data_IF_994768441149
#
_entry.id   IF_994768441149
#
_cell.length_a   1.000
_cell.length_b   1.000
_cell.length_c   1.000
_cell.angle_alpha   90.00
_cell.angle_beta   90.00
_cell.angle_gamma   90.00
#
_symmetry.space_group_name_H-M   'P 1'
#
loop_
_entity.id
_entity.type
_entity.pdbx_description
1 polymer ?
#
# COMPACT_ATOMS: atom_id res chain seq x y z
N UNK A 1 -9.02 42.95 -46.39
CA UNK A 1 -8.79 41.39 -46.48
C UNK A 1 -7.97 40.26 -45.24
N UNK A 2 -9.23 39.35 -45.11
CA UNK A 2 -8.68 37.96 -44.10
C UNK A 2 -7.32 38.10 -43.81
N UNK A 3 -6.95 37.81 -42.65
CA UNK A 3 -6.64 36.33 -42.26
C UNK A 3 -6.45 36.17 -40.68
N UNK A 4 -7.21 35.93 -40.11
CA UNK A 4 -7.89 34.27 -40.14
C UNK A 4 -6.86 33.49 -39.21
N UNK A 5 -7.22 32.46 -37.83
CA UNK A 5 -6.67 31.72 -37.44
C UNK A 5 -5.16 32.18 -36.11
N UNK A 6 -5.76 31.44 -34.88
CA UNK A 6 -5.95 31.07 -33.82
C UNK A 6 -6.67 30.67 -33.03
N UNK A 7 -7.48 29.63 -32.68
CA UNK A 7 -7.47 29.19 -30.93
C UNK A 7 -7.09 29.56 -29.95
N UNK A 8 -7.40 30.78 -28.97
CA UNK A 8 -6.77 31.12 -27.68
C UNK A 8 -6.91 29.78 -26.57
N UNK A 9 -6.39 28.56 -26.94
CA UNK A 9 -6.18 27.26 -25.57
C UNK A 9 -5.28 28.41 -24.44
N UNK A 10 -6.02 28.32 -23.84
CA UNK A 10 -5.58 29.20 -22.65
C UNK A 10 -4.60 27.40 -22.21
N UNK A 11 -3.06 27.49 -22.32
CA UNK A 11 -2.88 26.61 -22.06
C UNK A 11 -2.35 27.32 -20.56
N UNK A 12 -3.21 26.58 -19.84
CA UNK A 12 -2.56 27.04 -18.33
C UNK A 12 -1.29 26.12 -18.47
N UNK A 13 -0.51 26.80 -18.39
CA UNK A 13 0.97 26.68 -18.10
C UNK A 13 1.06 26.03 -16.56
N UNK A 14 1.00 25.19 -15.87
CA UNK A 14 1.13 25.04 -15.18
C UNK A 14 2.66 25.23 -14.60
N UNK A 15 2.51 26.37 -14.06
CA UNK A 15 4.14 26.76 -13.76
C UNK A 15 4.19 25.35 -12.40
N UNK A 16 5.02 24.41 -12.70
CA UNK A 16 5.82 23.44 -11.40
C UNK A 16 6.88 24.07 -12.15
N UNK A 17 7.23 25.20 -11.15
CA UNK A 17 8.60 25.43 -10.56
C UNK A 17 9.73 23.94 -10.31
N UNK A 18 10.52 23.44 -11.56
CA UNK A 18 11.36 22.17 -11.29
C UNK A 18 12.46 22.36 -9.81
N UNK A 19 12.01 22.90 -9.02
CA UNK A 19 12.28 23.00 -7.70
C UNK A 19 12.53 21.63 -7.02
N UNK A 20 13.70 20.82 -7.60
CA UNK A 20 14.49 19.86 -6.68
C UNK A 20 13.38 19.14 -5.65
N UNK A 21 12.07 18.85 -6.18
CA UNK A 21 11.19 18.54 -5.18
C UNK A 21 11.64 16.69 -4.35
N UNK A 22 12.13 17.00 -3.17
CA UNK A 22 12.52 15.82 -2.70
C UNK A 22 11.24 15.35 -1.99
N UNK A 23 10.20 13.75 -1.84
CA UNK A 23 9.48 13.32 -0.90
C UNK A 23 10.58 13.76 0.28
N UNK A 24 9.56 13.73 1.37
CA UNK A 24 10.17 14.01 3.05
C UNK A 24 10.44 12.49 3.15
N UNK A 25 11.10 12.90 4.81
CA UNK A 25 12.14 11.97 4.75
C UNK A 25 11.59 10.41 4.90
N UNK A 26 12.75 9.41 4.36
CA UNK A 26 12.35 8.15 4.11
C UNK A 26 11.53 7.83 2.75
N UNK A 27 10.89 8.84 2.21
CA UNK A 27 10.28 8.77 0.90
C UNK A 27 11.03 8.93 -0.41
N UNK A 28 10.37 8.21 -1.00
CA UNK A 28 11.17 8.29 -2.74
C UNK A 28 10.19 8.75 -3.74
N UNK A 29 10.79 9.53 -4.71
CA UNK A 29 10.01 10.09 -5.44
C UNK A 29 9.50 9.31 -6.83
N UNK A 30 8.59 8.48 -7.06
CA UNK A 30 8.21 7.80 -8.64
C UNK A 30 7.74 8.77 -9.47
N UNK A 31 7.50 9.76 -9.64
CA UNK A 31 6.62 10.34 -10.92
C UNK A 31 6.54 11.78 -10.17
N UNK A 32 6.84 12.68 -11.20
CA UNK A 32 6.11 14.08 -11.37
C UNK A 32 4.77 14.56 -12.25
N UNK A 33 3.93 15.73 -11.86
CA UNK A 33 2.80 15.97 -12.61
C UNK A 33 1.82 14.99 -11.89
N UNK A 34 1.67 14.85 -10.56
CA UNK A 34 0.27 14.59 -9.78
C UNK A 34 -0.24 15.76 -9.21
N UNK A 35 -1.86 15.77 -9.15
CA UNK A 35 -2.79 16.15 -8.68
C UNK A 35 -3.51 15.54 -7.70
N UNK A 36 -3.36 14.06 -8.39
CA UNK A 36 -4.18 13.18 -7.42
C UNK A 36 -3.14 11.72 -6.82
N UNK A 37 -3.07 11.10 -6.12
CA UNK A 37 -2.45 9.93 -6.28
C UNK A 37 -2.75 8.95 -7.00
N UNK A 38 -4.11 8.77 -7.68
CA UNK A 38 -4.73 7.96 -8.76
C UNK A 38 -3.81 8.13 -9.96
N UNK A 39 -3.34 9.14 -10.26
CA UNK A 39 -2.40 9.69 -11.34
C UNK A 39 -1.22 8.80 -10.99
N UNK A 40 -0.44 8.62 -10.32
CA UNK A 40 0.82 7.51 -9.64
C UNK A 40 0.52 6.81 -9.96
N UNK A 41 -0.67 5.61 -9.89
CA UNK A 41 -0.65 3.97 -10.50
C UNK A 41 -0.02 3.48 -11.46
N UNK A 42 0.22 4.29 -13.20
CA UNK A 42 0.94 3.32 -14.00
C UNK A 42 2.18 3.91 -13.61
N UNK A 43 2.62 4.17 -12.34
CA UNK A 43 3.98 4.30 -11.78
C UNK A 43 4.79 3.38 -10.83
N UNK A 44 3.75 2.68 -10.24
CA UNK A 44 4.24 2.29 -9.32
C UNK A 44 3.02 1.63 -8.54
N UNK A 45 2.81 0.23 -7.97
CA UNK A 45 2.16 -0.33 -7.46
C UNK A 45 2.03 0.13 -5.93
N UNK A 46 3.32 0.70 -5.26
CA UNK A 46 3.44 0.90 -4.03
C UNK A 46 2.35 2.08 -3.37
N UNK A 47 2.00 2.01 -2.12
CA UNK A 47 1.09 3.52 -1.77
C UNK A 47 1.72 4.77 -1.87
N UNK A 48 1.36 5.09 -2.65
CA UNK A 48 1.68 6.46 -2.94
C UNK A 48 0.94 7.68 -2.38
N UNK A 49 1.39 9.25 -1.90
CA UNK A 49 0.91 10.17 -1.92
C UNK A 49 1.21 11.06 -2.72
N UNK A 50 0.37 12.39 -3.09
CA UNK A 50 0.65 13.38 -4.03
C UNK A 50 1.16 14.23 -3.36
N UNK A 51 2.58 14.84 -3.50
CA UNK A 51 2.97 15.73 -2.59
C UNK A 51 3.42 16.90 -3.34
N UNK A 52 2.52 18.26 -3.48
CA UNK A 52 3.18 19.22 -3.83
C UNK A 52 3.69 18.85 -5.76
N UNK A 53 2.85 18.00 -6.49
CA UNK A 53 3.29 17.51 -7.43
C UNK A 53 3.92 16.39 -7.81
N UNK A 54 4.53 15.74 -6.71
CA UNK A 54 5.33 14.27 -7.10
C UNK A 54 4.53 13.47 -6.44
N UNK A 55 4.18 12.04 -7.06
CA UNK A 55 4.09 10.77 -6.39
C UNK A 55 4.90 10.16 -5.22
N UNK A 56 4.80 10.58 -4.01
CA UNK A 56 6.05 9.99 -3.22
C UNK A 56 5.63 8.89 -2.80
N UNK A 57 6.38 7.71 -2.61
CA UNK A 57 6.03 6.61 -1.87
C UNK A 57 5.65 6.26 -0.16
N UNK A 58 5.31 5.84 0.50
CA UNK A 58 5.15 5.82 1.53
C UNK A 58 5.91 5.25 2.35
N UNK A 59 7.21 6.08 2.90
CA UNK A 59 8.20 5.43 3.32
C UNK A 59 7.81 4.34 4.48
N UNK A 60 8.20 3.07 4.45
CA UNK A 60 8.32 2.22 5.72
C UNK A 60 7.29 1.36 6.39
N UNK A 61 6.46 1.29 6.17
CA UNK A 61 5.58 0.17 6.26
C UNK A 61 4.77 -0.45 5.28
N UNK A 62 5.60 -1.74 4.61
CA UNK A 62 4.71 -2.30 3.77
C UNK A 62 3.31 -2.89 4.71
N UNK A 63 2.15 -1.87 4.41
CA UNK A 63 1.14 -2.50 5.28
C UNK A 63 1.05 -2.89 6.70
N UNK A 64 0.76 -1.17 7.26
CA UNK A 64 0.58 -1.71 8.47
C UNK A 64 -0.90 -2.06 8.80
N UNK A 65 -1.56 -2.87 8.18
CA UNK A 65 -2.62 -3.26 8.81
C UNK A 65 -3.26 -2.72 10.16
N UNK A 66 -3.89 -2.30 10.63
CA UNK A 66 -4.17 -1.59 11.71
C UNK A 66 -4.55 -2.41 13.22
N UNK A 67 -3.66 -3.38 13.09
CA UNK A 67 -3.29 -3.94 14.55
C UNK A 67 -2.34 -4.58 14.17
N UNK A 68 -1.31 -3.77 15.01
CA UNK A 68 -0.28 -4.82 15.89
C UNK A 68 -0.94 -5.02 17.05
N UNK A 69 -1.62 -5.62 17.39
CA UNK A 69 -2.09 -6.24 18.76
C UNK A 69 -1.50 -7.73 18.86
N UNK A 70 -0.99 -8.20 19.99
CA UNK A 70 -0.53 -9.40 19.47
C UNK A 70 -1.08 -10.62 18.71
N UNK A 71 -0.80 -11.42 17.93
CA UNK A 71 -1.57 -11.94 17.33
C UNK A 71 -1.13 -13.22 18.05
N UNK A 72 -3.01 -13.54 18.81
CA UNK A 72 -3.60 -13.80 19.89
C UNK A 72 -4.90 -15.12 19.45
N UNK A 73 -4.35 -16.42 19.36
CA UNK A 73 -4.99 -17.01 19.03
C UNK A 73 -5.84 -17.81 20.11
N UNK A 74 -7.13 -17.96 19.86
CA UNK A 74 -8.19 -18.18 21.13
C UNK A 74 -7.95 -19.01 21.26
N UNK A 75 -7.50 -20.03 21.03
CA UNK A 75 -7.67 -21.60 21.21
C UNK A 75 -6.07 -21.68 21.89
N UNK A 76 -5.06 -20.57 22.54
CA UNK A 76 -4.10 -21.00 23.09
C UNK A 76 -2.85 -21.24 22.02
N UNK A 77 -3.33 -21.71 20.52
CA UNK A 77 -2.35 -21.84 19.67
C UNK A 77 -1.37 -20.79 19.25
N UNK A 78 -0.03 -21.74 18.88
CA UNK A 78 0.74 -20.47 18.11
C UNK A 78 0.43 -19.82 17.22
N UNK A 79 0.53 -18.26 17.07
CA UNK A 79 -0.16 -17.73 15.41
C UNK A 79 0.90 -17.38 14.86
N UNK A 80 0.66 -17.97 13.47
CA UNK A 80 1.48 -17.95 12.11
C UNK A 80 1.69 -16.70 11.69
N UNK A 81 0.41 -16.29 11.08
CA UNK A 81 -0.04 -15.11 9.96
C UNK A 81 -1.32 -14.52 9.98
N UNK A 82 -1.58 -13.52 9.74
CA UNK A 82 -2.97 -12.83 9.93
C UNK A 82 -3.51 -13.38 7.80
N UNK A 83 -4.67 -13.05 7.45
CA UNK A 83 -5.37 -12.67 6.48
C UNK A 83 -5.41 -14.05 6.01
N UNK A 84 -5.74 -15.43 6.80
CA UNK A 84 -6.66 -16.70 6.06
C UNK A 84 -8.12 -15.62 6.44
N UNK A 85 -8.94 -17.04 5.28
CA UNK A 85 -10.58 -17.30 5.55
C UNK A 85 -10.83 -18.62 5.48
N UNK A 86 -9.66 -19.26 5.53
CA UNK A 86 -9.93 -21.04 5.56
C UNK A 86 -8.57 -21.74 6.00
N UNK A 87 -8.45 -22.50 6.93
CA UNK A 87 -7.39 -23.22 7.45
C UNK A 87 -6.29 -23.85 6.14
N UNK A 88 -6.32 -24.34 5.41
CA UNK A 88 -6.11 -24.84 4.37
C UNK A 88 -5.16 -23.58 4.06
N UNK A 89 -5.44 -22.42 3.84
CA UNK A 89 -4.32 -21.08 3.14
C UNK A 89 -2.92 -21.24 4.80
N UNK A 90 -3.14 -21.91 5.91
CA UNK A 90 -2.14 -21.81 6.62
C UNK A 90 -1.04 -22.79 6.63
N UNK A 91 -1.53 -24.05 5.81
CA UNK A 91 -0.89 -25.00 5.14
C UNK A 91 0.44 -24.90 4.40
N UNK A 92 0.77 -23.68 3.87
CA UNK A 92 2.05 -23.26 3.34
C UNK A 92 3.00 -22.92 4.37
N UNK A 93 2.57 -22.33 5.61
CA UNK A 93 3.08 -21.85 6.75
C UNK A 93 4.00 -22.74 8.01
N UNK A 94 3.20 -24.18 7.79
CA UNK A 94 3.18 -25.16 8.59
C UNK A 94 2.93 -26.52 8.11
N UNK A 95 3.74 -27.66 8.89
CA UNK A 95 2.68 -29.14 8.21
C UNK A 95 2.22 -29.32 9.98
N UNK A 96 1.90 -28.56 10.46
CA UNK A 96 1.38 -28.71 12.17
C UNK A 96 -0.43 -28.71 11.53
N UNK A 97 -1.16 -29.47 12.52
CA UNK A 97 -2.48 -29.25 12.39
C UNK A 97 -2.80 -27.63 12.47
N UNK A 98 -3.84 -26.62 11.90
CA UNK A 98 -3.95 -25.67 11.85
C UNK A 98 -6.13 -25.47 11.68
N UNK A 99 -6.00 -23.84 12.22
CA UNK A 99 -7.13 -23.55 12.53
C UNK A 99 -7.28 -21.57 11.53
N UNK A 100 -7.95 -21.61 10.67
CA UNK A 100 -8.31 -20.12 11.05
C UNK A 100 -9.21 -19.69 11.95
N UNK A 101 -8.59 -18.69 12.88
CA UNK A 101 -8.94 -18.24 14.26
C UNK A 101 -9.48 -16.89 13.72
N UNK A 102 -10.87 -16.29 13.82
CA UNK A 102 -10.60 -14.68 13.50
C UNK A 102 -9.92 -14.12 12.54
N UNK A 103 -9.54 -14.65 11.04
CA UNK A 103 -8.15 -14.12 10.28
C UNK A 103 -7.26 -14.59 10.85
N UNK A 104 -6.76 -15.45 11.83
CA UNK A 104 -5.30 -15.71 12.07
C UNK A 104 -5.20 -17.09 11.90
N UNK A 105 -4.35 -17.62 11.06
CA UNK A 105 -3.73 -18.33 11.32
C UNK A 105 -2.99 -19.51 12.38
N UNK A 106 -3.67 -20.26 13.21
CA UNK A 106 -3.41 -20.64 14.31
C UNK A 106 -2.96 -22.59 14.38
N UNK A 107 -1.90 -22.89 14.90
CA UNK A 107 -2.02 -24.16 15.59
C UNK A 107 -2.49 -24.23 16.06
N UNK A 108 -3.40 -25.79 16.03
CA UNK A 108 -4.46 -26.68 16.83
C UNK A 108 -3.05 -27.68 17.55
N UNK A 109 -2.82 -27.58 18.48
CA UNK A 109 -1.94 -28.57 19.22
C UNK A 109 -2.84 -29.21 19.96
N UNK A 110 -2.90 -30.52 19.19
CA UNK A 110 -3.48 -31.59 20.12
C UNK A 110 -3.25 -31.49 21.69
N UNK A 111 -3.75 -30.83 22.50
CA UNK A 111 -3.84 -30.92 24.27
C UNK A 111 -4.22 -31.99 24.38
N UNK A 112 -2.97 -33.24 24.67
CA UNK A 112 -3.65 -34.48 25.37
C UNK A 112 -4.12 -33.94 26.87
N UNK A 113 -5.14 -33.64 26.93
CA UNK A 113 -5.85 -34.00 28.38
C UNK A 113 -5.88 -35.50 28.70
#
# INVERSE_FOLDING_TARGET
MQFLFNLLTTTVLAHHNLADFKCPADRHAVALGCSSAQQCSPYTTDPVDCIRGACCTKSGNPIKLPYQAPLICSNGGRALVVGCIQSQQCLQFTKEPVACLQGICCTVGFSFN
#
